data_IF_715292031115
#
_entry.id   IF_715292031115
#
_cell.length_a   1.000
_cell.length_b   1.000
_cell.length_c   1.000
_cell.angle_alpha   90.00
_cell.angle_beta   90.00
_cell.angle_gamma   90.00
#
_symmetry.space_group_name_H-M   'P 1'
#
loop_
_entity.id
_entity.type
_entity.pdbx_description
1 polymer ?
#
# COMPACT_ATOMS: atom_id res chain seq x y z
N UNK A 1 14.99 -16.05 -12.74
CA UNK A 1 16.91 -15.68 -12.68
C UNK A 1 17.15 -15.41 -13.88
N UNK A 2 17.59 -16.45 -14.48
CA UNK A 2 18.37 -16.69 -15.71
C UNK A 2 17.69 -15.13 -16.62
N UNK A 3 16.80 -14.62 -16.78
CA UNK A 3 15.95 -13.55 -17.76
C UNK A 3 16.41 -12.42 -17.00
N UNK A 4 17.04 -11.98 -15.42
CA UNK A 4 17.02 -11.46 -14.82
C UNK A 4 19.26 -11.23 -14.80
N UNK A 5 19.42 -12.43 -15.54
CA UNK A 5 21.13 -12.29 -15.62
C UNK A 5 21.75 -10.89 -16.07
N UNK A 6 22.70 -10.44 -15.48
CA UNK A 6 23.46 -8.85 -15.22
C UNK A 6 22.33 -7.98 -15.28
N UNK A 7 21.18 -8.04 -14.63
CA UNK A 7 19.99 -7.29 -14.36
C UNK A 7 19.79 -7.34 -13.02
N UNK A 8 17.85 -6.70 -12.63
CA UNK A 8 17.60 -6.46 -11.43
C UNK A 8 16.14 -7.56 -11.70
N UNK A 9 16.13 -8.13 -10.27
CA UNK A 9 15.28 -9.04 -10.29
C UNK A 9 14.13 -7.95 -9.09
N UNK A 10 13.20 -7.98 -9.27
CA UNK A 10 12.62 -7.25 -8.20
C UNK A 10 11.02 -8.62 -7.59
N UNK A 11 11.02 -8.94 -6.61
CA UNK A 11 10.28 -10.02 -6.05
C UNK A 11 9.15 -9.38 -5.15
N UNK A 12 8.16 -9.52 -5.55
CA UNK A 12 6.81 -9.18 -4.78
C UNK A 12 6.20 -10.01 -3.37
N UNK A 13 5.68 -9.18 -2.38
CA UNK A 13 4.96 -10.17 -1.71
C UNK A 13 5.97 -11.80 -0.97
N UNK A 14 7.50 -11.24 -0.69
CA UNK A 14 8.00 -12.37 -0.53
C UNK A 14 7.59 -13.34 0.70
N UNK A 15 7.02 -12.30 1.91
CA UNK A 15 6.49 -13.45 2.80
C UNK A 15 5.85 -14.29 2.50
N UNK A 16 4.90 -14.16 1.19
CA UNK A 16 4.12 -15.49 1.17
C UNK A 16 4.95 -16.49 0.23
N UNK A 17 5.95 -16.39 0.35
CA UNK A 17 6.95 -17.43 -0.29
C UNK A 17 6.70 -18.67 -0.32
N UNK A 18 6.61 -19.73 -1.09
CA UNK A 18 6.20 -21.05 -0.56
C UNK A 18 8.03 -21.76 0.18
N UNK A 19 8.24 -22.47 0.87
CA UNK A 19 9.56 -22.66 1.55
C UNK A 19 10.33 -23.60 0.45
N UNK A 20 10.17 -24.01 -0.08
CA UNK A 20 11.17 -24.62 -1.74
C UNK A 20 11.44 -23.41 -2.15
N UNK A 21 10.90 -21.90 -2.58
CA UNK A 21 11.20 -20.84 -3.45
C UNK A 21 12.07 -20.31 -2.52
N UNK A 22 12.20 -20.52 -1.71
CA UNK A 22 13.12 -19.70 -0.46
C UNK A 22 14.62 -20.01 -0.35
N UNK A 23 14.25 -21.37 -0.96
CA UNK A 23 15.57 -21.86 -0.42
C UNK A 23 16.36 -22.03 -2.29
N UNK A 24 15.50 -22.17 -2.91
CA UNK A 24 16.29 -21.51 -4.14
C UNK A 24 16.99 -19.72 -3.87
N UNK A 25 16.14 -18.83 -3.60
CA UNK A 25 16.38 -17.98 -3.58
C UNK A 25 17.44 -17.74 -2.68
N UNK A 26 17.93 -18.41 -1.71
CA UNK A 26 18.76 -18.25 -0.54
C UNK A 26 20.13 -19.25 -1.86
N UNK A 27 19.70 -19.84 -2.51
CA UNK A 27 20.92 -20.67 -2.99
C UNK A 27 21.60 -19.36 -3.83
N UNK A 28 21.05 -18.48 -4.83
CA UNK A 28 20.80 -17.43 -5.90
C UNK A 28 21.84 -16.38 -5.15
N UNK A 29 21.09 -15.80 -4.16
CA UNK A 29 22.10 -14.87 -3.27
C UNK A 29 23.34 -15.15 -2.43
N UNK A 30 23.24 -16.57 -2.23
CA UNK A 30 24.66 -17.12 -1.37
C UNK A 30 25.41 -17.18 -2.34
N UNK A 31 25.63 -18.24 -3.68
CA UNK A 31 26.38 -18.70 -4.10
C UNK A 31 26.45 -18.59 -6.01
N UNK A 32 25.53 -17.70 -5.86
CA UNK A 32 25.38 -16.73 -7.44
C UNK A 32 24.72 -17.54 -8.12
N UNK A 33 24.21 -19.10 -7.86
CA UNK A 33 23.70 -20.05 -8.89
C UNK A 33 22.24 -20.86 -8.50
N UNK A 34 21.53 -21.59 -9.16
CA UNK A 34 20.54 -22.08 -9.05
C UNK A 34 20.12 -23.30 -10.06
N UNK A 35 19.22 -23.90 -9.58
CA UNK A 35 18.99 -25.52 -10.46
C UNK A 35 17.47 -25.15 -11.10
N UNK A 36 17.85 -25.53 -12.53
CA UNK A 36 16.19 -25.44 -13.40
C UNK A 36 15.38 -26.70 -12.66
N UNK A 37 13.95 -26.71 -12.64
CA UNK A 37 13.32 -27.62 -12.48
C UNK A 37 13.54 -28.89 -12.95
N UNK A 38 13.80 -30.22 -12.12
CA UNK A 38 13.96 -31.26 -12.70
C UNK A 38 15.55 -31.60 -13.50
N UNK A 39 16.00 -30.06 -13.27
CA UNK A 39 17.82 -30.01 -13.80
C UNK A 39 18.56 -30.61 -12.37
N UNK A 40 19.93 -30.79 -12.74
CA UNK A 40 21.05 -31.49 -12.11
C UNK A 40 22.08 -30.69 -12.56
N UNK A 41 22.28 -29.54 -13.41
CA UNK A 41 23.10 -28.90 -14.28
C UNK A 41 23.11 -27.64 -13.04
N UNK A 42 23.75 -26.88 -12.37
CA UNK A 42 24.17 -25.69 -11.68
C UNK A 42 23.92 -24.58 -12.71
N UNK A 43 23.18 -23.21 -12.90
CA UNK A 43 23.37 -21.84 -13.68
C UNK A 43 23.71 -21.02 -12.42
N UNK A 44 24.67 -20.66 -13.46
CA UNK A 44 25.33 -19.61 -12.57
C UNK A 44 24.29 -18.01 -12.97
N UNK A 45 23.92 -17.16 -12.33
CA UNK A 45 23.74 -15.62 -12.63
C UNK A 45 24.52 -14.74 -11.70
N UNK A 46 24.42 -13.62 -11.99
CA UNK A 46 24.56 -12.50 -11.46
C UNK A 46 23.32 -11.68 -11.40
N UNK A 47 22.71 -11.25 -10.48
CA UNK A 47 21.59 -10.78 -10.23
C UNK A 47 20.97 -9.61 -8.80
N UNK A 48 20.77 -8.37 -9.21
CA UNK A 48 20.26 -7.99 -7.90
C UNK A 48 19.16 -8.37 -7.66
N UNK A 49 18.97 -8.46 -6.64
CA UNK A 49 17.86 -8.41 -6.05
C UNK A 49 16.90 -7.68 -5.35
N UNK A 50 16.05 -7.01 -5.60
CA UNK A 50 14.96 -6.04 -4.59
C UNK A 50 13.70 -6.55 -4.46
N UNK A 51 13.36 -7.12 -2.96
CA UNK A 51 12.20 -7.57 -2.71
C UNK A 51 11.34 -6.87 -1.89
N UNK A 52 10.24 -6.82 -2.10
CA UNK A 52 9.35 -6.32 -1.06
C UNK A 52 7.99 -7.22 -0.31
N UNK A 53 7.68 -6.87 1.12
CA UNK A 53 6.45 -7.52 1.61
C UNK A 53 5.94 -6.22 2.35
N UNK A 54 4.03 -6.58 2.77
CA UNK A 54 3.56 -5.88 3.63
C UNK A 54 3.79 -6.41 4.92
N UNK A 55 3.93 -7.63 4.73
CA UNK A 55 4.49 -9.13 6.00
C UNK A 55 5.88 -8.45 7.06
N UNK A 56 5.23 -8.44 8.48
CA UNK A 56 6.51 -8.22 9.02
C UNK A 56 7.18 -9.83 8.98
N UNK A 57 8.99 -9.97 8.29
CA UNK A 57 9.24 -11.02 7.94
C UNK A 57 9.99 -11.62 9.43
N UNK A 58 9.80 -10.66 10.71
CA UNK A 58 10.48 -11.13 11.60
C UNK A 58 10.00 -12.15 12.71
N UNK A 59 8.34 -11.42 12.48
CA UNK A 59 7.55 -12.47 13.19
C UNK A 59 7.37 -14.23 12.18
N UNK A 60 7.15 -13.57 10.85
CA UNK A 60 7.33 -15.14 10.07
C UNK A 60 8.40 -16.00 10.25
N UNK A 61 9.43 -15.58 10.66
CA UNK A 61 11.05 -16.37 11.08
C UNK A 61 10.91 -16.82 12.39
N UNK A 62 10.03 -16.13 13.26
CA UNK A 62 9.62 -16.94 15.04
C UNK A 62 8.50 -17.71 14.89
N UNK A 63 7.41 -17.92 13.66
CA UNK A 63 6.69 -18.53 12.93
C UNK A 63 7.13 -19.82 12.17
N UNK A 64 8.27 -19.81 11.81
CA UNK A 64 8.94 -20.84 11.33
C UNK A 64 8.63 -20.57 9.88
N UNK A 65 7.43 -19.81 9.23
CA UNK A 65 7.26 -19.48 8.18
C UNK A 65 8.10 -18.92 6.57
N UNK A 66 9.34 -18.34 7.08
CA UNK A 66 9.85 -17.84 6.72
C UNK A 66 11.44 -17.98 7.04
N UNK A 67 11.99 -18.41 6.36
CA UNK A 67 13.77 -18.94 6.86
C UNK A 67 14.67 -18.01 6.96
N UNK A 68 14.68 -17.73 8.61
CA UNK A 68 16.05 -17.13 9.03
C UNK A 68 17.61 -16.75 8.54
N UNK A 69 17.43 -17.73 7.64
CA UNK A 69 19.23 -17.78 7.26
C UNK A 69 18.69 -16.60 5.37
N UNK A 70 17.66 -16.99 4.81
CA UNK A 70 17.04 -16.17 3.83
C UNK A 70 16.95 -13.92 4.36
N UNK A 71 16.06 -14.35 5.62
CA UNK A 71 15.67 -13.12 6.13
C UNK A 71 17.05 -12.05 5.85
N UNK A 72 18.43 -13.03 6.76
CA UNK A 72 19.58 -12.35 7.23
C UNK A 72 20.23 -11.76 5.65
N UNK A 73 19.96 -12.81 4.15
CA UNK A 73 20.69 -11.99 3.11
C UNK A 73 19.85 -11.26 2.87
N UNK A 74 18.74 -11.01 2.93
CA UNK A 74 17.84 -10.16 2.21
C UNK A 74 18.09 -8.66 3.23
N UNK A 75 17.45 -8.73 4.44
CA UNK A 75 17.91 -7.62 5.15
C UNK A 75 18.91 -7.22 5.58
N UNK A 76 19.90 -6.90 4.28
CA UNK A 76 20.87 -5.79 4.26
C UNK A 76 20.48 -4.28 4.55
N UNK A 77 19.94 -4.07 3.32
CA UNK A 77 19.19 -2.19 3.31
C UNK A 77 17.36 -2.38 3.59
N UNK A 78 17.36 -1.60 4.87
CA UNK A 78 15.69 -1.97 4.47
C UNK A 78 15.37 -0.50 4.09
N UNK A 79 14.26 -0.43 3.19
CA UNK A 79 13.38 0.88 2.81
C UNK A 79 12.57 0.97 3.31
N UNK A 80 11.89 1.27 4.48
CA UNK A 80 10.04 1.53 4.87
C UNK A 80 9.57 2.67 3.79
N UNK A 81 8.48 2.41 3.15
CA UNK A 81 7.37 3.07 2.39
C UNK A 81 6.75 3.48 3.12
N UNK A 82 6.18 5.15 4.21
CA UNK A 82 5.05 5.28 4.27
C UNK A 82 3.83 5.07 3.64
N UNK A 83 2.51 4.89 4.37
CA UNK A 83 1.43 5.13 4.20
C UNK A 83 1.06 6.30 3.55
N UNK A 84 0.24 6.24 3.06
CA UNK A 84 -0.89 7.69 2.59
C UNK A 84 -1.14 8.38 3.73
N UNK A 85 -1.83 7.62 4.42
CA UNK A 85 -2.18 8.48 5.52
C UNK A 85 -0.85 9.47 6.46
N UNK A 86 -0.06 8.65 6.08
CA UNK A 86 1.36 9.80 7.02
C UNK A 86 2.12 10.30 6.07
N UNK A 87 1.57 10.59 5.05
CA UNK A 87 2.08 11.87 3.71
C UNK A 87 0.46 12.53 2.58
N UNK A 88 0.17 12.83 3.84
CA UNK A 88 -1.45 13.49 3.27
C UNK A 88 -1.02 14.44 2.83
N UNK A 89 -0.16 15.78 2.71
CA UNK A 89 0.41 16.49 1.69
C UNK A 89 0.46 16.31 0.26
N UNK A 90 0.82 14.66 0.49
CA UNK A 90 1.37 14.36 -1.19
C UNK A 90 0.00 13.59 -2.13
N UNK A 91 -1.30 14.17 -1.19
CA UNK A 91 -2.87 13.02 -1.78
C UNK A 91 -3.12 14.12 -3.24
N UNK A 92 -3.31 15.74 -2.54
CA UNK A 92 -3.93 16.51 -3.74
C UNK A 92 -3.13 16.36 -4.82
N UNK A 93 -1.57 16.06 -5.27
CA UNK A 93 -1.32 15.93 -6.45
C UNK A 93 -1.60 14.60 -6.84
N UNK A 94 -1.40 13.10 -5.91
CA UNK A 94 -1.77 12.21 -6.59
C UNK A 94 -3.25 11.63 -7.37
N UNK A 95 -4.25 12.83 -6.42
CA UNK A 95 -5.59 12.56 -7.02
C UNK A 95 -5.26 13.42 -8.41
N UNK A 96 -5.22 14.47 -8.45
CA UNK A 96 -4.58 15.17 -9.47
C UNK A 96 -4.40 14.41 -11.12
N UNK A 97 -3.08 14.29 -10.33
CA UNK A 97 -2.39 13.00 -11.42
C UNK A 97 -3.55 11.63 -11.94
N UNK A 98 -4.02 10.97 -10.97
CA UNK A 98 -5.15 10.21 -11.25
C UNK A 98 -6.28 10.32 -11.86
N UNK A 99 -6.71 11.77 -11.43
CA UNK A 99 -8.06 12.13 -12.36
C UNK A 99 -7.55 12.68 -13.89
N UNK A 100 -6.08 12.76 -14.32
CA UNK A 100 -6.00 13.45 -15.40
C UNK A 100 -5.48 11.89 -16.17
N UNK A 101 -5.33 10.69 -15.80
CA UNK A 101 -5.04 9.61 -16.12
C UNK A 101 -5.44 9.12 -16.47
N UNK A 102 -6.94 9.08 -15.39
CA UNK A 102 -8.34 8.41 -15.67
C UNK A 102 -8.99 8.94 -16.82
N UNK A 103 -8.72 9.91 -17.03
CA UNK A 103 -9.58 10.94 -18.12
C UNK A 103 -9.29 10.19 -19.20
N UNK A 104 -7.92 10.38 -19.72
CA UNK A 104 -6.92 10.31 -20.92
C UNK A 104 -7.41 8.46 -21.36
N UNK A 105 -7.47 7.59 -20.11
CA UNK A 105 -7.85 6.28 -20.46
C UNK A 105 -9.34 5.78 -20.55
N UNK A 106 -9.79 6.98 -20.52
CA UNK A 106 -11.65 6.70 -20.73
C UNK A 106 -12.27 7.55 -21.46
N UNK A 107 -11.45 8.35 -21.99
CA UNK A 107 -11.65 9.43 -22.94
C UNK A 107 -12.88 10.29 -22.42
N UNK A 108 -12.55 11.04 -21.12
CA UNK A 108 -13.66 11.57 -20.70
C UNK A 108 -12.36 13.04 -20.33
N UNK A 109 -13.52 13.69 -19.76
CA UNK A 109 -13.09 15.53 -19.21
C UNK A 109 -12.30 15.07 -18.12
N UNK A 110 -10.81 16.03 -17.88
CA UNK A 110 -10.27 16.02 -16.72
C UNK A 110 -11.19 16.74 -15.44
N UNK A 111 -11.42 15.79 -14.36
CA UNK A 111 -12.49 16.67 -13.38
C UNK A 111 -11.38 17.53 -12.86
N UNK A 112 -11.98 17.98 -11.74
CA UNK A 112 -11.41 19.00 -10.98
C UNK A 112 -11.76 19.00 -9.42
N UNK A 113 -10.79 18.56 -8.18
CA UNK A 113 -11.29 18.56 -7.05
C UNK A 113 -11.36 20.03 -6.21
N UNK A 114 -12.75 20.30 -5.77
CA UNK A 114 -12.74 21.79 -5.13
C UNK A 114 -12.13 21.52 -3.77
N UNK A 115 -11.51 22.63 -3.29
CA UNK A 115 -11.02 22.77 -2.45
C UNK A 115 -11.48 22.10 -0.64
N UNK A 116 -13.05 21.87 -0.90
CA UNK A 116 -13.19 21.25 0.32
C UNK A 116 -13.40 19.73 -0.26
N UNK A 117 -13.44 19.02 -1.28
CA UNK A 117 -13.29 17.55 -1.36
C UNK A 117 -11.59 17.51 -1.31
N UNK A 118 -10.60 18.52 -1.63
CA UNK A 118 -9.41 18.06 -1.46
C UNK A 118 -8.92 17.67 -0.27
N UNK A 119 -9.80 18.84 1.08
CA UNK A 119 -9.59 18.67 2.04
C UNK A 119 -9.87 17.59 3.49
N UNK A 120 -10.87 16.74 2.60
CA UNK A 120 -12.11 15.93 3.12
C UNK A 120 -10.45 14.47 2.63
N UNK A 121 -9.93 14.45 1.34
CA UNK A 121 -9.13 13.41 0.83
C UNK A 121 -8.32 13.31 1.86
N UNK A 122 -7.53 14.43 2.23
CA UNK A 122 -6.41 14.71 3.19
C UNK A 122 -7.25 14.26 4.50
N UNK A 123 -8.32 14.08 5.08
CA UNK A 123 -8.64 13.43 6.04
C UNK A 123 -8.71 11.97 6.20
N UNK A 124 -9.41 11.12 5.25
CA UNK A 124 -8.99 9.86 4.87
C UNK A 124 -8.09 9.46 5.24
N UNK A 125 -8.44 7.87 5.95
CA UNK A 125 -7.17 6.82 6.70
C UNK A 125 -6.22 6.53 5.31
N UNK A 126 -7.43 6.31 4.54
CA UNK A 126 -6.77 4.97 2.76
C UNK A 126 -6.00 3.48 3.47
N UNK A 127 -7.01 2.94 3.89
CA UNK A 127 -6.67 1.84 4.07
C UNK A 127 -6.12 0.64 3.36
N UNK A 128 -6.74 1.16 2.12
CA UNK A 128 -6.13 0.61 0.56
C UNK A 128 -4.71 1.61 0.04
N UNK A 129 -4.61 2.82 1.20
CA UNK A 129 -3.53 3.79 0.41
C UNK A 129 -3.60 4.15 -1.11
N UNK A 130 -2.41 4.27 -2.22
CA UNK A 130 -2.70 4.88 -3.06
C UNK A 130 -3.06 3.97 -4.01
N UNK A 131 -3.66 2.77 -4.04
CA UNK A 131 -4.22 2.28 -4.73
C UNK A 131 -5.80 2.49 -4.56
N UNK A 132 -6.34 2.50 -3.33
CA UNK A 132 -7.55 2.77 -3.36
C UNK A 132 -7.90 4.21 -3.82
N UNK A 133 -6.78 5.03 -3.29
CA UNK A 133 -6.96 7.03 -4.01
C UNK A 133 -6.89 6.88 -5.58
N UNK A 134 -6.65 6.17 -6.26
CA UNK A 134 -6.61 5.88 -7.44
C UNK A 134 -8.04 5.37 -7.93
N UNK A 135 -8.06 3.60 -7.57
CA UNK A 135 -9.80 3.53 -8.07
C UNK A 135 -10.97 4.64 -7.45
N UNK A 136 -10.70 5.42 -6.49
CA UNK A 136 -11.21 6.76 -6.15
C UNK A 136 -11.46 7.80 -7.17
N UNK A 137 -10.17 8.24 -7.67
CA UNK A 137 -10.43 9.13 -8.91
C UNK A 137 -10.67 8.66 -9.99
N UNK A 138 -10.43 7.37 -10.38
CA UNK A 138 -11.19 6.69 -11.88
C UNK A 138 -12.80 6.32 -11.48
N UNK A 139 -13.67 6.19 -10.14
CA UNK A 139 -14.73 6.04 -9.91
C UNK A 139 -15.23 7.81 -10.23
N UNK A 140 -14.65 8.80 -9.68
CA UNK A 140 -15.26 10.02 -9.67
C UNK A 140 -15.20 10.77 -11.08
N UNK A 141 -14.27 10.47 -11.68
CA UNK A 141 -13.90 10.24 -13.39
C UNK A 141 -15.46 10.18 -13.99
N UNK A 142 -15.84 8.75 -13.54
CA UNK A 142 -17.20 8.07 -14.34
C UNK A 142 -18.15 8.62 -13.76
N UNK A 143 -18.47 8.83 -12.41
CA UNK A 143 -19.61 9.54 -11.87
C UNK A 143 -19.88 10.71 -11.62
N UNK A 144 -19.17 11.45 -11.58
CA UNK A 144 -19.44 13.40 -11.17
C UNK A 144 -19.73 13.79 -12.54
N UNK A 145 -21.02 14.64 -12.53
CA UNK A 145 -21.33 15.03 -13.65
C UNK A 145 -20.68 16.23 -14.27
N UNK A 146 -20.28 16.94 -13.34
CA UNK A 146 -19.33 18.14 -13.38
C UNK A 146 -18.13 18.09 -13.80
N UNK A 147 -17.59 19.39 -14.16
CA UNK A 147 -16.05 19.37 -13.96
C UNK A 147 -15.41 19.54 -13.14
N UNK A 148 -16.05 20.26 -11.66
CA UNK A 148 -15.92 20.88 -10.68
C UNK A 148 -16.51 19.56 -9.43
N UNK A 149 -15.07 18.58 -9.15
CA UNK A 149 -16.25 17.85 -7.76
C UNK A 149 -16.12 18.18 -6.58
N UNK A 150 -17.44 17.76 -6.17
CA UNK A 150 -17.59 18.61 -4.69
C UNK A 150 -17.38 17.31 -3.62
N UNK A 151 -17.68 17.48 -2.79
CA UNK A 151 -17.80 16.36 -1.51
C UNK A 151 -18.72 15.43 -1.74
N UNK A 152 -19.82 15.80 -2.27
CA UNK A 152 -21.27 14.80 -2.56
C UNK A 152 -20.87 14.09 -3.66
N UNK A 153 -19.89 14.46 -4.67
CA UNK A 153 -20.00 13.72 -5.40
C UNK A 153 -18.50 12.27 -5.23
N UNK A 154 -17.90 12.19 -4.43
CA UNK A 154 -16.83 11.45 -4.13
C UNK A 154 -17.58 10.19 -3.64
N UNK A 155 -16.89 8.43 -3.84
CA UNK A 155 -17.52 7.42 -3.74
C UNK A 155 -18.52 7.46 -2.25
N UNK A 156 -19.33 6.89 -2.51
CA UNK A 156 -20.22 6.65 -1.19
C UNK A 156 -19.45 6.07 0.45
N UNK A 157 -18.18 5.09 -0.45
CA UNK A 157 -17.71 4.50 0.55
C UNK A 157 -16.90 5.01 1.79
N UNK A 158 -15.88 6.27 1.02
CA UNK A 158 -14.91 7.25 1.65
C UNK A 158 -16.32 8.51 2.39
N UNK A 159 -17.16 8.54 2.24
CA UNK A 159 -18.46 9.55 3.22
C UNK A 159 -18.99 8.46 3.94
N UNK A 160 -18.87 7.42 4.40
CA UNK A 160 -19.32 6.52 5.34
C UNK A 160 -18.16 6.45 6.46
N UNK A 161 -16.65 6.24 5.80
CA UNK A 161 -16.04 6.16 6.94
C UNK A 161 -15.63 7.80 7.50
N UNK A 162 -16.91 7.66 8.65
CA UNK A 162 -16.19 9.01 10.04
C UNK A 162 -15.08 9.40 9.61
N UNK A 163 -14.82 10.76 9.44
CA UNK A 163 -13.07 11.44 9.17
C UNK A 163 -12.55 10.75 11.10
N UNK A 164 -11.33 9.77 10.90
CA UNK A 164 -10.61 9.74 12.24
C UNK A 164 -10.81 11.14 12.86
N UNK A 165 -11.80 11.23 13.94
CA UNK A 165 -11.85 11.68 15.00
C UNK A 165 -10.24 12.02 15.86
N UNK A 166 -10.00 12.84 15.53
CA UNK A 166 -8.47 13.68 16.59
C UNK A 166 -9.18 12.72 17.95
N UNK A 167 -8.37 11.99 18.83
CA UNK A 167 -8.68 11.59 19.89
C UNK A 167 -9.45 12.76 20.89
N UNK A 168 -10.72 12.51 21.22
CA UNK A 168 -11.23 13.28 21.52
C UNK A 168 -11.19 13.12 22.90
N UNK A 169 -10.82 14.18 23.60
CA UNK A 169 -10.38 13.71 25.00
C UNK A 169 -10.61 12.46 25.98
N UNK A 170 -10.04 11.81 26.71
CA UNK A 170 -10.03 10.33 27.10
C UNK A 170 -11.31 9.81 27.39
N UNK A 171 -11.59 8.37 27.51
CA UNK A 171 -12.97 7.79 27.62
C UNK A 171 -13.53 8.03 28.79
N UNK A 172 -12.93 8.84 30.18
CA UNK A 172 -13.40 9.80 30.79
C UNK A 172 -14.09 10.80 30.69
N UNK A 173 -13.93 11.63 30.10
CA UNK A 173 -14.47 12.74 29.83
C UNK A 173 -15.80 12.32 28.97
N UNK A 174 -15.76 11.58 27.89
CA UNK A 174 -17.12 11.04 27.41
C UNK A 174 -17.87 10.70 28.38
N UNK A 175 -17.47 9.82 29.49
CA UNK A 175 -18.66 9.32 30.32
C UNK A 175 -19.09 9.99 31.27
N UNK A 176 -17.90 10.91 31.72
CA UNK A 176 -18.42 12.15 32.40
C UNK A 176 -19.55 13.13 31.94
N UNK A 177 -19.57 13.72 30.62
CA UNK A 177 -20.78 14.08 29.66
C UNK A 177 -21.98 13.14 29.59
N UNK A 178 -21.87 12.04 29.77
CA UNK A 178 -22.87 11.02 29.56
C UNK A 178 -23.52 10.98 30.85
N UNK A 179 -22.43 10.69 31.76
CA UNK A 179 -23.25 11.07 33.17
C UNK A 179 -24.02 11.63 33.87
N UNK A 180 -23.81 13.61 32.77
CA UNK A 180 -24.16 14.42 34.07
C UNK A 180 -25.52 14.65 32.97
N UNK A 181 -25.60 14.31 31.64
CA UNK A 181 -26.68 14.47 30.89
C UNK A 181 -27.73 12.98 31.33
N UNK A 182 -27.28 12.36 32.12
CA UNK A 182 -28.47 10.98 32.33
C UNK A 182 -28.70 11.72 34.21
N UNK A 183 -28.09 12.13 34.64
CA UNK A 183 -28.78 12.79 35.60
C UNK A 183 -29.06 13.86 35.82
N UNK A 184 -29.29 14.72 34.54
CA UNK A 184 -30.32 15.88 34.54
C UNK A 184 -31.52 15.84 34.01
N UNK A 185 -32.00 14.58 33.82
CA UNK A 185 -33.31 13.85 33.64
C UNK A 185 -34.12 13.13 34.82
#
# INVERSE_FOLDING_TARGET
FEQADGGTLFLDEIGDMPSEAQTRLLRVLADGEFYRVGGHTPVRVDVRIIAATHQDLETLVKEGRFREDLFHRLNVIRIHIPKLSDRREDIPKLAQHFLASAAEELAAETKQLTEEAERFLCSVEWPGNVRQLENACRWITVMASGREVMVSDLPPELLLEEPAQQPAGSWQQGLKQWAEQALSR
#
